data_IF_984481990125
#
_entry.id   IF_984481990125
#
_cell.length_a   1.000
_cell.length_b   1.000
_cell.length_c   1.000
_cell.angle_alpha   90.00
_cell.angle_beta   90.00
_cell.angle_gamma   90.00
#
_symmetry.space_group_name_H-M   'P 1'
#
loop_
_entity.id
_entity.type
_entity.pdbx_description
1 polymer ?
#
# COMPACT_ATOMS: atom_id res chain seq x y z
N UNK A 1 20.29 -0.79 1.18
CA UNK A 1 18.49 -0.81 1.57
C UNK A 1 18.70 -1.71 2.39
N UNK A 2 17.12 -1.24 2.35
CA UNK A 2 16.46 -1.44 4.08
C UNK A 2 14.72 -1.50 3.66
N UNK A 3 14.31 -2.69 4.44
CA UNK A 3 12.40 -2.96 4.50
C UNK A 3 12.51 -2.88 5.88
N UNK A 4 11.34 -2.08 5.69
CA UNK A 4 10.40 -1.36 6.81
C UNK A 4 8.92 -1.82 6.86
N UNK A 5 8.19 -2.31 8.27
CA UNK A 5 6.84 -1.90 8.31
C UNK A 5 6.27 -0.74 7.96
N UNK A 6 4.54 -0.29 7.53
CA UNK A 6 4.26 1.39 7.02
C UNK A 6 4.31 1.65 8.84
N UNK A 7 4.62 2.85 9.26
CA UNK A 7 4.62 3.60 10.53
C UNK A 7 2.77 3.74 10.65
N UNK A 8 1.77 3.24 11.34
CA UNK A 8 0.52 3.18 11.80
C UNK A 8 0.38 4.68 12.34
N UNK A 9 0.74 5.60 12.83
CA UNK A 9 0.86 6.69 13.43
C UNK A 9 0.63 7.76 12.34
N UNK A 10 1.41 7.18 11.62
CA UNK A 10 1.79 8.36 9.67
C UNK A 10 0.91 7.74 8.90
N UNK A 11 0.05 7.01 9.26
CA UNK A 11 -0.88 6.36 8.01
C UNK A 11 -1.08 7.17 6.74
N UNK A 12 -1.56 7.92 6.76
CA UNK A 12 -2.09 9.09 5.54
C UNK A 12 -0.64 9.48 4.77
N UNK A 13 0.66 9.35 5.68
CA UNK A 13 1.63 9.62 4.91
C UNK A 13 1.98 8.36 3.97
N UNK A 14 2.19 7.56 4.69
CA UNK A 14 2.58 6.32 3.97
C UNK A 14 1.61 5.53 2.73
N UNK A 15 0.26 6.20 2.94
CA UNK A 15 -0.56 5.90 1.90
C UNK A 15 -0.09 6.45 0.63
N UNK A 16 -0.17 8.15 0.56
CA UNK A 16 1.01 8.49 0.18
C UNK A 16 2.18 8.16 -0.51
N UNK A 17 2.95 7.75 -0.04
CA UNK A 17 4.21 7.16 -0.80
C UNK A 17 4.07 5.87 -1.43
N UNK A 18 3.04 4.77 -1.13
CA UNK A 18 2.14 3.84 -1.78
C UNK A 18 2.02 4.55 -2.71
N UNK A 19 0.87 5.30 -3.07
CA UNK A 19 0.44 5.32 -4.49
C UNK A 19 1.40 6.29 -5.19
N UNK A 20 2.43 6.96 -4.44
CA UNK A 20 3.63 7.58 -5.79
C UNK A 20 4.13 6.42 -6.46
N UNK A 21 4.67 5.23 -5.52
CA UNK A 21 4.98 4.15 -6.05
C UNK A 21 4.47 3.07 -7.10
N UNK A 22 3.05 3.21 -6.73
CA UNK A 22 2.06 2.69 -7.41
C UNK A 22 1.99 3.30 -8.75
N UNK A 23 1.59 4.34 -8.97
CA UNK A 23 1.38 5.28 -10.11
C UNK A 23 2.55 5.27 -10.62
N UNK A 24 4.16 5.55 -9.85
CA UNK A 24 5.19 5.66 -10.82
C UNK A 24 5.85 4.43 -11.36
N UNK A 25 5.10 3.24 -10.90
CA UNK A 25 5.66 1.65 -11.19
C UNK A 25 4.75 1.41 -12.71
N UNK A 26 3.47 1.71 -12.11
CA UNK A 26 2.20 1.00 -13.19
C UNK A 26 2.26 2.01 -14.48
N UNK A 27 2.32 3.42 -14.33
CA UNK A 27 2.15 4.23 -15.36
C UNK A 27 2.25 3.60 -16.62
N UNK A 28 2.86 2.97 -17.58
CA UNK A 28 3.69 2.43 -18.21
C UNK A 28 2.40 0.87 -18.79
N UNK A 29 1.93 0.44 -17.96
CA UNK A 29 0.76 -0.39 -18.14
C UNK A 29 -0.55 0.20 -19.24
N UNK A 30 -0.52 -0.80 -20.25
CA UNK A 30 -2.06 -0.43 -20.74
C UNK A 30 -3.32 -0.43 -20.33
N UNK A 31 -3.81 0.44 -20.45
CA UNK A 31 -5.07 0.79 -19.47
C UNK A 31 -5.10 1.51 -17.90
N UNK A 32 -3.60 1.92 -17.81
CA UNK A 32 -3.74 2.44 -16.42
C UNK A 32 -4.04 3.85 -16.03
N UNK A 33 -5.15 3.58 -15.20
CA UNK A 33 -5.47 5.13 -14.72
C UNK A 33 -4.98 5.61 -13.13
N UNK A 34 -4.52 6.60 -13.15
CA UNK A 34 -3.58 6.89 -11.83
C UNK A 34 -4.25 7.15 -10.73
N UNK A 35 -4.39 6.74 -9.67
CA UNK A 35 -5.27 6.90 -8.61
C UNK A 35 -4.81 8.19 -8.14
N UNK A 36 -6.12 9.22 -7.93
CA UNK A 36 -5.99 9.94 -7.11
C UNK A 36 -5.75 10.15 -5.87
N UNK A 37 -5.02 11.05 -5.02
CA UNK A 37 -5.34 10.87 -3.56
C UNK A 37 -6.44 10.64 -2.96
N UNK A 38 -7.35 10.97 -3.19
CA UNK A 38 -8.78 11.07 -2.41
C UNK A 38 -9.54 9.31 -2.42
N UNK A 39 -8.93 8.57 -4.26
CA UNK A 39 -9.24 6.98 -4.01
C UNK A 39 -8.45 6.07 -3.17
N UNK A 40 -6.84 6.54 -2.87
CA UNK A 40 -5.98 5.77 -2.52
C UNK A 40 -5.97 5.90 -1.20
N UNK A 41 -6.59 7.00 -0.43
CA UNK A 41 -6.40 7.57 1.12
C UNK A 41 -8.04 6.27 1.27
N UNK A 42 -9.38 6.37 0.63
CA UNK A 42 -10.07 5.64 0.53
C UNK A 42 -9.70 4.46 0.73
N UNK A 43 -9.40 3.23 -0.15
CA UNK A 43 -8.55 2.16 -0.14
C UNK A 43 -8.12 1.71 1.49
N UNK A 44 -7.10 2.61 1.43
CA UNK A 44 -5.74 2.97 2.27
C UNK A 44 -6.71 2.71 3.76
N UNK A 45 -7.90 3.15 4.35
CA UNK A 45 -8.47 2.97 5.27
C UNK A 45 -9.46 1.57 5.04
N UNK A 46 -10.08 1.40 4.01
CA UNK A 46 -10.91 -0.02 4.17
C UNK A 46 -9.32 -1.50 4.53
N UNK A 47 -8.26 -1.37 3.61
CA UNK A 47 -7.14 -1.90 3.80
C UNK A 47 -6.74 -1.93 5.54
N UNK A 48 -6.87 -0.79 6.24
CA UNK A 48 -6.24 -0.69 7.74
C UNK A 48 -7.39 -1.40 8.38
N UNK A 49 -8.69 -1.98 7.95
CA UNK A 49 -9.02 -2.77 8.80
C UNK A 49 -8.96 -4.38 8.51
N UNK A 50 -8.39 -5.01 7.29
CA UNK A 50 -8.39 -6.14 6.58
C UNK A 50 -7.03 -6.81 6.92
N UNK A 51 -5.87 -5.61 6.86
CA UNK A 51 -4.84 -5.67 6.90
C UNK A 51 -3.83 -5.75 7.78
N UNK A 52 -2.83 -6.62 8.58
CA UNK A 52 -2.31 -6.27 9.79
C UNK A 52 -1.05 -5.24 8.93
N UNK A 53 0.01 -4.53 10.27
CA UNK A 53 0.33 -3.44 10.05
C UNK A 53 1.95 -4.17 9.26
N UNK A 54 2.42 -5.72 10.06
CA UNK A 54 3.02 -6.53 9.91
C UNK A 54 3.10 -7.21 8.24
N UNK A 55 2.28 -7.10 7.70
CA UNK A 55 2.02 -7.37 5.83
C UNK A 55 1.88 -6.22 5.22
N UNK A 56 2.29 -5.04 5.59
CA UNK A 56 3.00 -4.14 4.36
C UNK A 56 3.88 -3.40 4.61
N UNK A 57 5.39 -3.78 3.97
CA UNK A 57 6.49 -2.98 3.52
C UNK A 57 6.63 -2.25 2.53
N UNK A 58 7.65 -1.66 3.41
CA UNK A 58 8.13 -0.67 2.09
C UNK A 58 9.61 -1.02 1.90
N UNK A 59 10.24 -0.86 0.52
CA UNK A 59 11.37 -0.93 0.76
C UNK A 59 12.43 0.31 0.19
N UNK A 60 13.17 0.98 0.50
CA UNK A 60 14.27 2.22 1.08
C UNK A 60 15.45 1.71 0.43
N UNK A 61 15.91 2.53 -0.51
CA UNK A 61 17.57 2.40 -1.14
C UNK A 61 17.74 4.61 -1.22
N UNK A 62 18.83 3.89 -0.35
CA UNK A 62 19.52 5.34 -0.26
C UNK A 62 18.12 6.26 1.11
N UNK A 63 17.46 5.67 2.02
CA UNK A 63 16.53 6.45 2.66
C UNK A 63 15.23 6.72 1.63
N UNK A 64 15.16 6.72 0.65
CA UNK A 64 14.61 6.74 -1.03
C UNK A 64 13.19 5.68 -0.68
N UNK A 65 11.76 5.93 -0.66
CA UNK A 65 10.98 4.55 -0.72
C UNK A 65 11.10 4.49 -2.66
N UNK A 66 11.38 3.38 -2.64
CA UNK A 66 11.33 2.27 -4.12
C UNK A 66 10.39 1.66 -4.78
N UNK A 67 9.87 0.67 -3.13
CA UNK A 67 8.73 -0.63 -4.00
C UNK A 67 7.70 -0.60 -2.57
N UNK A 68 7.15 -1.14 -2.30
CA UNK A 68 6.29 -1.99 -1.73
C UNK A 68 5.43 -3.07 -1.88
N UNK A 69 4.88 -3.64 -0.49
CA UNK A 69 4.02 -4.91 -0.63
C UNK A 69 3.24 -5.22 0.15
N UNK A 70 1.92 -5.49 -0.23
CA UNK A 70 1.04 -5.90 0.41
C UNK A 70 0.58 -6.75 0.56
N UNK A 71 0.71 -7.80 1.91
CA UNK A 71 0.21 -9.31 2.02
C UNK A 71 -1.12 -9.08 2.41
N UNK A 72 -2.22 -9.91 1.45
CA UNK A 72 -3.74 -9.68 2.17
C UNK A 72 -4.22 -11.03 2.88
N UNK A 73 -4.14 -11.11 4.20
CA UNK A 73 -4.49 -12.22 4.51
C UNK A 73 -6.12 -12.78 3.84
N UNK A 74 -5.83 -14.25 4.09
CA UNK A 74 -7.19 -15.03 3.27
C UNK A 74 -8.42 -14.45 4.31
N UNK A 75 -9.00 -13.96 3.35
CA UNK A 75 -10.74 -13.43 3.78
C UNK A 75 -11.99 -14.58 3.56
N UNK A 76 -11.84 -15.13 3.05
CA UNK A 76 -12.51 -16.53 2.32
C UNK A 76 -13.20 -17.35 3.59
N UNK A 77 -12.81 -17.36 4.79
CA UNK A 77 -12.52 -18.53 5.61
C UNK A 77 -13.55 -17.41 6.74
N UNK A 78 -14.18 -16.62 6.61
CA UNK A 78 -15.15 -15.92 7.38
C UNK A 78 -16.53 -15.59 6.96
N UNK A 79 -16.69 -16.15 6.13
CA UNK A 79 -18.59 -16.07 5.34
C UNK A 79 -18.55 -17.91 6.17
N UNK A 80 -19.93 -17.51 6.92
CA UNK A 80 -20.75 -18.95 7.43
C UNK A 80 -21.42 -19.29 5.75
N UNK A 81 -20.76 -20.35 4.72
CA UNK A 81 -21.79 -20.76 4.09
C UNK A 81 -22.51 -22.62 4.52
#
# INVERSE_FOLDING_TARGET
MTIRCINRQRFAEEMQILREIFNSGWQHNWGFVPFTEHEFATMGDQLKYLVPDDMIYIAEIDSAPCAFIVGLPNITRRLPI
#
